data_IF_361158054469
#
_entry.id   IF_361158054469
#
_cell.length_a   1.000
_cell.length_b   1.000
_cell.length_c   1.000
_cell.angle_alpha   90.00
_cell.angle_beta   90.00
_cell.angle_gamma   90.00
#
_symmetry.space_group_name_H-M   'P 1'
#
loop_
_entity.id
_entity.type
_entity.pdbx_description
1 polymer ?
#
# COMPACT_ATOMS: atom_id res chain seq x y z
N UNK A 1 -18.72 -9.16 5.26
CA UNK A 1 -17.59 -8.91 3.83
C UNK A 1 -16.69 -8.25 4.30
N UNK A 2 -15.75 -8.90 3.75
CA UNK A 2 -13.85 -8.22 4.40
C UNK A 2 -13.93 -6.85 3.52
N UNK A 3 -13.45 -5.78 3.96
CA UNK A 3 -13.37 -4.49 3.43
C UNK A 3 -11.48 -4.53 3.62
N UNK A 4 -11.11 -4.04 2.83
CA UNK A 4 -9.94 -3.56 2.48
C UNK A 4 -9.52 -2.34 1.64
N UNK A 5 -9.04 -0.82 2.55
CA UNK A 5 -8.71 0.18 2.10
C UNK A 5 -7.12 0.40 1.28
N UNK A 6 -7.38 0.31 0.59
CA UNK A 6 -5.99 0.72 -0.41
C UNK A 6 -5.15 2.16 -0.72
N UNK A 7 -4.08 2.27 -0.74
CA UNK A 7 -3.69 3.33 -0.50
C UNK A 7 -2.88 3.37 -2.31
N UNK A 8 -2.46 4.15 -3.07
CA UNK A 8 -1.68 4.65 -4.46
C UNK A 8 -0.94 3.50 -4.56
N UNK A 9 0.56 2.80 -3.71
CA UNK A 9 1.10 2.24 -4.34
C UNK A 9 0.85 1.26 -4.60
N UNK A 10 0.51 0.23 -3.95
CA UNK A 10 -0.17 -0.92 -4.37
C UNK A 10 -1.31 -1.02 -5.60
N UNK A 11 -1.64 -0.24 -6.10
CA UNK A 11 -2.92 -0.02 -7.67
C UNK A 11 -1.59 0.53 -8.64
N UNK A 12 -0.81 1.23 -8.17
CA UNK A 12 0.53 1.43 -9.26
C UNK A 12 1.35 0.01 -9.28
N UNK A 13 1.57 -0.86 -8.13
CA UNK A 13 2.69 -1.95 -8.29
C UNK A 13 1.29 -2.60 -9.73
N UNK A 14 0.54 -2.88 -8.83
CA UNK A 14 -0.91 -3.86 -9.68
C UNK A 14 -0.67 -3.45 -11.29
N UNK A 15 -1.09 -2.29 -11.52
CA UNK A 15 -1.24 -1.77 -12.86
C UNK A 15 -0.01 -1.92 -13.92
N UNK A 16 0.97 -1.89 -13.62
CA UNK A 16 2.29 -1.51 -14.16
C UNK A 16 2.79 -2.59 -14.46
N UNK A 17 2.44 -3.90 -13.82
CA UNK A 17 2.93 -5.19 -13.83
C UNK A 17 1.50 -6.23 -14.55
N UNK A 18 0.90 -5.47 -14.67
CA UNK A 18 -0.51 -5.88 -15.65
C UNK A 18 -1.33 -7.17 -15.04
N UNK A 19 -1.38 -6.78 -13.30
CA UNK A 19 -1.92 -7.53 -12.53
C UNK A 19 -3.29 -7.33 -11.83
N UNK A 20 -3.76 -6.01 -12.06
CA UNK A 20 -4.86 -5.46 -11.67
C UNK A 20 -6.45 -6.09 -11.51
N UNK A 21 -6.38 -7.39 -12.82
CA UNK A 21 -7.11 -8.32 -12.66
C UNK A 21 -7.02 -8.92 -11.49
N UNK A 22 -6.28 -9.37 -10.70
CA UNK A 22 -6.19 -10.11 -9.47
C UNK A 22 -7.32 -9.68 -8.78
N UNK A 23 -7.73 -7.76 -8.57
CA UNK A 23 -8.45 -7.71 -7.75
C UNK A 23 -10.04 -8.01 -8.43
N UNK A 24 -10.36 -8.21 -9.70
CA UNK A 24 -11.34 -8.59 -9.59
C UNK A 24 -11.62 -10.05 -9.16
N UNK A 25 -10.57 -10.86 -9.67
CA UNK A 25 -10.44 -12.63 -8.96
C UNK A 25 -10.73 -12.71 -7.51
N UNK A 26 -10.32 -11.98 -6.88
CA UNK A 26 -9.91 -12.24 -4.99
C UNK A 26 -11.37 -11.68 -4.83
N UNK A 27 -12.06 -10.49 -5.73
CA UNK A 27 -13.23 -10.18 -5.08
C UNK A 27 -14.52 -10.99 -5.35
N UNK A 28 -14.45 -11.76 -6.41
CA UNK A 28 -15.47 -12.82 -6.50
C UNK A 28 -15.09 -14.20 -5.70
N UNK A 29 -13.66 -14.44 -5.16
CA UNK A 29 -13.60 -15.84 -4.44
C UNK A 29 -14.05 -15.53 -3.34
N UNK A 30 -13.25 -14.19 -2.57
CA UNK A 30 -13.59 -14.22 -1.07
C UNK A 30 -14.45 -13.35 -0.76
N UNK A 31 -15.48 -12.41 -1.73
CA UNK A 31 -16.42 -11.89 -1.12
C UNK A 31 -15.77 -10.27 -0.78
N UNK A 32 -14.70 -10.39 -0.80
CA UNK A 32 -14.11 -8.84 -0.52
C UNK A 32 -14.28 -7.29 -1.47
N UNK A 33 -14.62 -6.15 -0.17
CA UNK A 33 -14.65 -4.92 -0.99
C UNK A 33 -13.27 -4.17 -0.90
N UNK A 34 -12.94 -3.60 -1.67
CA UNK A 34 -11.34 -2.86 -2.22
C UNK A 34 -11.77 -1.59 -2.36
N UNK A 35 -11.65 -0.47 -1.12
CA UNK A 35 -12.02 0.79 -1.14
C UNK A 35 -11.04 1.67 -1.57
N UNK A 36 -11.03 2.78 -2.44
CA UNK A 36 -10.19 4.31 -2.34
C UNK A 36 -10.44 5.28 -1.52
N UNK A 37 -9.40 6.04 -1.47
CA UNK A 37 -10.60 7.24 -0.79
C UNK A 37 -10.30 8.27 -1.96
N UNK A 38 -11.06 9.11 -2.31
CA UNK A 38 -11.09 10.44 -2.66
C UNK A 38 -9.39 11.27 -3.26
N UNK A 39 -8.37 11.03 -2.17
CA UNK A 39 -7.39 11.30 -2.74
C UNK A 39 -6.36 10.73 -3.51
N UNK A 40 -6.88 9.21 -3.35
CA UNK A 40 -6.16 8.13 -3.93
C UNK A 40 -6.64 8.27 -5.22
N UNK A 41 -7.90 8.74 -5.71
CA UNK A 41 -8.06 8.16 -6.87
C UNK A 41 -7.65 9.60 -7.90
N UNK A 42 -7.75 11.18 -7.10
CA UNK A 42 -7.39 11.67 -7.82
C UNK A 42 -5.88 11.42 -8.42
N UNK A 43 -4.74 10.95 -7.73
CA UNK A 43 -3.43 10.33 -7.77
C UNK A 43 -3.41 9.85 -8.91
N UNK A 44 -4.23 8.40 -8.64
CA UNK A 44 -3.96 7.33 -9.85
C UNK A 44 -5.09 7.63 -11.03
N UNK A 45 -5.88 8.42 -11.02
CA UNK A 45 -6.78 8.49 -12.34
C UNK A 45 -6.62 10.16 -12.87
N UNK A 46 -6.97 11.20 -12.07
CA UNK A 46 -6.83 12.62 -12.56
C UNK A 46 -5.58 12.94 -12.91
N UNK A 47 -4.45 13.01 -12.11
CA UNK A 47 -3.21 13.38 -12.15
C UNK A 47 -2.76 12.25 -13.03
N UNK A 48 -2.57 11.27 -13.24
CA UNK A 48 -1.84 10.39 -14.38
C UNK A 48 -2.59 10.48 -15.70
N UNK A 49 -4.15 11.12 -16.01
CA UNK A 49 -4.61 11.34 -17.45
C UNK A 49 -4.31 12.36 -17.40
N UNK A 50 -3.29 13.82 -16.85
CA UNK A 50 -3.47 15.06 -16.90
C UNK A 50 -1.83 15.06 -17.69
N UNK A 51 -1.01 13.26 -17.31
CA UNK A 51 0.53 13.16 -17.96
C UNK A 51 0.43 11.98 -18.98
N UNK A 52 1.27 12.36 -20.28
CA UNK A 52 1.32 11.62 -21.49
C UNK A 52 1.90 9.95 -20.74
N UNK A 53 2.76 10.04 -19.44
CA UNK A 53 3.77 8.73 -19.24
C UNK A 53 2.79 7.85 -19.34
N UNK A 54 1.71 8.00 -18.13
CA UNK A 54 0.81 7.47 -16.71
C UNK A 54 -0.85 7.64 -17.41
N UNK A 55 -1.03 7.75 -18.90
CA UNK A 55 -2.27 7.95 -19.27
C UNK A 55 -3.21 6.92 -19.09
N UNK A 56 -2.40 6.17 -19.76
CA UNK A 56 -3.02 4.58 -20.09
C UNK A 56 -3.59 3.41 -18.84
N UNK A 57 -2.10 3.54 -17.68
CA UNK A 57 -3.07 3.21 -16.16
C UNK A 57 -3.88 3.75 -15.68
N UNK A 58 -3.92 5.16 -15.87
CA UNK A 58 -4.58 5.88 -15.40
C UNK A 58 -6.23 5.20 -15.33
N UNK A 59 -6.43 5.29 -17.50
CA UNK A 59 -7.72 4.71 -18.23
C UNK A 59 -8.00 3.35 -17.46
N UNK A 60 -7.32 2.26 -17.13
CA UNK A 60 -7.16 1.14 -17.08
C UNK A 60 -7.70 1.18 -15.71
N UNK A 61 -7.27 1.97 -14.64
CA UNK A 61 -7.56 1.70 -12.67
C UNK A 61 -9.42 2.50 -13.21
N UNK A 62 -9.45 3.43 -13.77
CA UNK A 62 -10.81 4.09 -14.28
C UNK A 62 -11.46 3.14 -14.45
N UNK A 63 -11.37 2.72 -15.25
CA UNK A 63 -12.45 1.28 -15.70
C UNK A 63 -12.42 0.15 -14.68
N UNK A 64 -11.53 -0.11 -13.91
CA UNK A 64 -11.65 -0.93 -12.71
C UNK A 64 -12.96 0.00 -11.35
N UNK A 65 -12.49 1.34 -11.19
CA UNK A 65 -13.76 2.01 -10.31
C UNK A 65 -15.18 2.03 -11.04
N UNK A 66 -15.18 2.13 -12.17
CA UNK A 66 -16.39 2.06 -13.29
C UNK A 66 -17.29 0.61 -12.86
N UNK A 67 -16.84 -0.18 -13.52
CA UNK A 67 -16.94 -1.47 -13.08
C UNK A 67 -17.09 -1.93 -11.72
N UNK A 68 -17.09 -1.35 -10.57
CA UNK A 68 -17.06 -1.60 -9.16
C UNK A 68 -16.21 -2.59 -9.06
N UNK A 69 -15.01 -2.69 -9.27
CA UNK A 69 -13.69 -3.62 -8.59
C UNK A 69 -13.47 -2.64 -7.59
N UNK A 70 -13.15 -2.16 -8.14
CA UNK A 70 -12.59 -0.61 -6.77
C UNK A 70 -13.42 0.34 -6.71
N UNK A 71 -13.92 0.67 -5.47
CA UNK A 71 -14.95 1.46 -4.95
C UNK A 71 -14.80 2.61 -4.41
N UNK A 72 -15.09 3.76 -4.77
CA UNK A 72 -14.80 5.04 -4.16
C UNK A 72 -15.54 5.21 -2.62
N UNK A 73 -14.36 5.74 -2.28
CA UNK A 73 -15.18 6.11 -0.80
C UNK A 73 -16.12 7.63 -0.73
N UNK A 74 -17.11 7.82 -0.76
CA UNK A 74 -17.68 9.58 -0.47
C UNK A 74 -17.45 10.12 0.57
N UNK A 75 -16.95 9.54 1.66
CA UNK A 75 -16.18 10.18 3.29
C UNK A 75 -15.00 11.04 2.70
N UNK A 76 -15.61 12.70 3.46
CA UNK A 76 -14.79 13.15 3.15
C UNK A 76 -13.82 13.85 4.45
N UNK A 77 -12.90 13.11 4.80
CA UNK A 77 -11.53 13.37 5.73
C UNK A 77 -10.97 14.56 5.70
N UNK A 78 -11.09 14.87 6.90
CA UNK A 78 -9.89 16.16 7.25
C UNK A 78 -9.06 15.92 7.70
N UNK A 79 -7.67 15.87 6.90
CA UNK A 79 -6.51 15.85 6.65
C UNK A 79 -5.60 16.45 7.77
N UNK A 80 -5.93 17.72 8.06
CA UNK A 80 -5.36 18.58 8.86
C UNK A 80 -4.38 18.69 10.04
N UNK A 81 -5.20 18.05 10.94
CA UNK A 81 -4.74 17.56 11.94
C UNK A 81 -4.00 15.88 12.18
N UNK A 82 -4.28 15.48 11.78
CA UNK A 82 -3.24 13.97 11.19
C UNK A 82 -1.58 14.55 10.50
N UNK A 83 -2.27 14.95 9.09
CA UNK A 83 -1.10 15.56 8.32
C UNK A 83 -0.21 16.29 9.61
N UNK A 84 -0.31 17.84 10.12
CA UNK A 84 0.34 17.96 11.54
C UNK A 84 0.99 16.64 12.35
N UNK A 85 0.10 16.35 13.26
CA UNK A 85 0.52 14.68 13.72
C UNK A 85 1.76 14.25 13.03
N UNK A 86 1.27 13.63 12.02
CA UNK A 86 2.06 12.70 11.87
C UNK A 86 3.88 13.23 11.25
N UNK A 87 3.47 14.18 10.38
CA UNK A 87 4.54 15.17 9.66
C UNK A 87 5.58 15.97 10.89
N UNK A 88 5.54 16.01 12.06
CA UNK A 88 5.56 16.34 13.49
C UNK A 88 6.52 15.52 14.10
N UNK A 89 6.46 13.99 14.01
CA UNK A 89 7.04 13.03 15.05
C UNK A 89 8.27 13.11 14.86
N UNK A 90 8.95 13.01 13.45
CA UNK A 90 10.36 12.97 13.46
C UNK A 90 11.24 14.10 13.53
N UNK A 91 12.48 14.66 13.73
CA UNK A 91 12.93 15.70 13.24
C UNK A 91 14.57 15.94 13.19
N UNK A 92 14.95 16.28 11.96
CA UNK A 92 16.38 16.26 11.14
C UNK A 92 16.74 17.62 11.48
N UNK A 93 17.68 18.05 12.03
CA UNK A 93 18.57 19.12 12.12
C UNK A 93 17.21 20.13 12.32
N UNK A 94 16.78 19.77 13.68
CA UNK A 94 15.42 20.59 14.01
C UNK A 94 14.20 21.17 13.01
N UNK A 95 14.27 20.40 11.73
CA UNK A 95 13.66 20.53 10.66
C UNK A 95 12.18 19.28 11.09
N UNK A 96 11.57 19.54 10.71
CA UNK A 96 10.20 18.63 10.85
C UNK A 96 10.72 17.54 9.34
N UNK A 97 10.40 16.19 9.51
CA UNK A 97 10.48 15.03 8.36
C UNK A 97 9.22 14.90 7.76
N UNK A 98 8.96 15.30 6.56
CA UNK A 98 7.39 15.04 6.29
C UNK A 98 7.55 13.24 5.98
N UNK A 99 7.00 12.59 6.61
CA UNK A 99 7.03 11.06 6.39
C UNK A 99 5.79 10.99 5.96
N UNK A 100 4.87 11.06 5.78
CA UNK A 100 3.20 10.34 5.09
C UNK A 100 2.84 11.77 3.80
N UNK A 101 2.42 11.86 2.81
CA UNK A 101 1.84 12.11 1.79
C UNK A 101 -0.09 12.40 1.85
N UNK A 102 -0.57 12.73 1.22
CA UNK A 102 -2.43 13.40 1.24
C UNK A 102 -2.59 11.71 1.01
N UNK A 103 -2.32 11.04 0.20
CA UNK A 103 -2.81 9.60 -0.21
C UNK A 103 -3.18 9.01 0.67
N UNK A 104 -1.56 8.84 1.64
CA UNK A 104 -1.30 7.32 2.47
C UNK A 104 -2.60 8.36 4.18
N UNK A 105 -2.50 9.65 3.98
CA UNK A 105 -3.06 10.23 5.07
C UNK A 105 -4.55 9.71 5.03
N UNK A 106 -4.76 10.03 4.01
CA UNK A 106 -6.88 9.58 3.44
C UNK A 106 -6.52 8.14 3.79
N UNK A 107 -6.04 7.30 3.50
CA UNK A 107 -5.82 6.17 3.01
C UNK A 107 -6.21 5.75 5.21
N UNK A 108 -5.34 6.14 6.00
CA UNK A 108 -5.16 5.25 7.30
C UNK A 108 -6.62 6.32 7.87
N UNK A 109 -7.03 7.51 7.23
CA UNK A 109 -8.26 8.20 8.34
C UNK A 109 -9.43 7.14 7.51
N UNK A 110 -9.45 6.89 6.03
CA UNK A 110 -10.56 6.22 5.93
C UNK A 110 -10.79 4.59 6.26
N UNK A 111 -9.49 3.98 6.55
CA UNK A 111 -9.19 2.55 7.60
C UNK A 111 -10.42 2.90 8.85
N UNK A 112 -9.89 3.50 9.48
CA UNK A 112 -10.18 3.94 10.97
C UNK A 112 -11.85 4.18 10.95
N UNK A 113 -12.63 5.28 9.91
CA UNK A 113 -14.11 5.45 9.53
C UNK A 113 -14.83 4.19 9.51
N UNK A 114 -14.15 3.49 8.05
CA UNK A 114 -14.87 2.65 8.05
C UNK A 114 -15.22 1.60 9.03
N UNK A 115 -14.31 1.42 9.63
CA UNK A 115 -13.86 0.23 10.46
C UNK A 115 -13.03 -1.19 9.77
N UNK A 116 -12.04 -0.91 8.26
CA UNK A 116 -11.96 -1.79 7.43
C UNK A 116 -10.92 -2.68 8.37
N UNK A 117 -11.14 -3.88 7.29
CA UNK A 117 -10.35 -5.10 7.89
C UNK A 117 -8.62 -5.18 7.47
N UNK A 118 -8.10 -4.02 6.81
CA UNK A 118 -6.73 -4.52 6.37
C UNK A 118 -6.56 -3.04 5.70
N UNK A 119 -5.22 -2.42 5.84
CA UNK A 119 -4.54 -1.44 4.74
C UNK A 119 -3.79 -1.93 4.16
N UNK A 120 -4.15 -1.96 2.39
CA UNK A 120 -3.21 -2.10 1.89
C UNK A 120 -2.09 -0.97 1.23
N UNK A 121 -0.88 -1.05 1.96
CA UNK A 121 0.09 0.14 1.86
C UNK A 121 1.60 -0.86 1.42
N UNK A 122 2.41 0.14 0.29
CA UNK A 122 3.70 -0.56 -0.31
C UNK A 122 4.67 0.05 0.18
N UNK A 123 4.35 0.97 0.88
CA UNK A 123 5.37 2.18 0.97
C UNK A 123 5.89 1.67 2.59
N UNK A 124 7.59 1.56 2.45
CA UNK A 124 8.04 1.64 3.91
C UNK A 124 7.70 2.45 4.97
N UNK A 125 8.06 3.49 4.64
CA UNK A 125 7.99 4.54 5.87
C UNK A 125 6.67 4.43 6.63
N UNK A 126 5.46 4.60 5.65
CA UNK A 126 4.03 4.63 6.37
C UNK A 126 3.89 3.13 7.43
N UNK A 127 4.51 2.45 6.41
CA UNK A 127 4.12 0.74 6.87
C UNK A 127 5.28 1.07 8.48
N UNK A 128 6.17 1.10 8.61
CA UNK A 128 7.30 1.17 9.66
C UNK A 128 6.61 2.31 10.34
N UNK A 129 6.62 3.76 10.28
CA UNK A 129 5.36 4.60 11.11
C UNK A 129 4.29 3.71 12.35
N UNK A 130 3.60 3.13 11.59
CA UNK A 130 2.38 2.30 12.01
C UNK A 130 3.29 0.94 12.74
N UNK A 131 3.52 0.20 12.55
CA UNK A 131 4.28 -1.17 12.87
C UNK A 131 5.18 -0.87 13.94
N UNK A 132 6.32 -0.27 13.49
CA UNK A 132 7.70 -0.29 14.05
C UNK A 132 8.40 1.09 14.37
N UNK A 133 7.67 1.98 14.76
CA UNK A 133 8.30 3.44 15.02
C UNK A 133 9.92 3.25 15.03
N UNK A 134 10.66 2.49 15.95
CA UNK A 134 12.26 2.81 16.46
C UNK A 134 12.83 2.19 15.28
N UNK A 135 12.85 1.31 14.64
CA UNK A 135 12.98 1.01 13.08
C UNK A 135 12.86 1.89 11.89
N UNK A 136 11.91 2.22 12.23
CA UNK A 136 11.86 3.92 10.82
C UNK A 136 12.85 4.37 11.71
N UNK A 137 12.89 5.15 12.85
CA UNK A 137 13.86 6.77 13.79
C UNK A 137 15.30 5.88 12.79
N UNK A 138 15.25 4.66 13.46
CA UNK A 138 16.97 3.96 12.84
C UNK A 138 17.42 3.94 11.53
N UNK A 139 16.38 3.61 10.37
CA UNK A 139 16.24 4.31 9.19
C UNK A 139 16.67 5.46 8.59
N UNK A 140 15.90 6.13 9.27
CA UNK A 140 16.38 7.47 8.89
C UNK A 140 17.48 8.08 9.65
N UNK A 141 17.73 7.85 10.71
CA UNK A 141 19.15 7.97 11.06
C UNK A 141 20.43 7.66 10.05
N UNK A 142 20.06 6.72 9.70
CA UNK A 142 21.04 5.90 8.58
C UNK A 142 21.15 6.72 7.53
N UNK A 143 19.99 6.79 6.61
CA UNK A 143 19.82 7.34 5.44
C UNK A 143 20.16 9.06 5.64
N UNK A 144 20.11 9.80 6.77
CA UNK A 144 20.35 11.25 6.66
C UNK A 144 21.58 11.64 7.68
N UNK A 145 22.41 10.32 8.07
CA UNK A 145 23.53 10.70 8.51
C UNK A 145 23.36 11.66 9.91
N UNK A 146 22.19 11.62 10.53
CA UNK A 146 21.98 12.45 12.18
C UNK A 146 20.96 11.86 13.01
N UNK A 147 21.49 12.16 14.04
CA UNK A 147 20.32 12.02 15.01
C UNK A 147 18.76 12.02 15.00
N UNK A 148 18.14 11.81 15.14
CA UNK A 148 16.44 12.41 14.68
C UNK A 148 15.88 12.73 16.20
N UNK A 149 15.65 13.37 16.31
CA UNK A 149 14.64 13.93 17.53
C UNK A 149 13.53 13.67 17.34
N UNK A 150 12.53 12.76 18.67
CA UNK A 150 11.43 12.48 18.68
C UNK A 150 10.11 13.39 18.92
N UNK A 151 9.24 13.63 18.63
CA UNK A 151 8.05 14.95 19.46
C UNK A 151 7.27 13.05 20.05
N UNK A 152 6.91 12.91 21.20
CA UNK A 152 6.73 11.84 22.22
C UNK A 152 5.12 12.16 22.02
N UNK A 153 4.81 13.23 22.09
CA UNK A 153 3.55 13.70 21.85
C UNK A 153 2.87 13.32 20.71
N UNK A 154 3.34 13.58 19.34
CA UNK A 154 2.71 13.37 18.31
C UNK A 154 2.87 12.02 17.90
N UNK A 155 3.94 10.98 18.64
CA UNK A 155 4.17 10.35 18.31
C UNK A 155 2.93 9.26 19.10
N UNK A 156 2.64 9.52 20.19
CA UNK A 156 1.63 8.97 21.12
C UNK A 156 0.33 8.94 20.26
N UNK A 157 0.14 9.73 19.99
CA UNK A 157 -1.48 10.79 19.37
C UNK A 157 -1.65 9.60 17.87
N UNK A 158 -0.48 9.49 17.26
CA UNK A 158 -0.30 8.96 15.73
C UNK A 158 -0.59 7.21 15.94
N UNK A 159 0.00 6.87 17.17
CA UNK A 159 0.13 5.31 17.52
C UNK A 159 -1.38 5.20 18.26
N UNK A 160 -2.13 5.77 19.09
CA UNK A 160 -3.63 6.08 19.56
C UNK A 160 -4.37 5.56 18.31
N UNK A 161 -4.19 6.73 17.57
CA UNK A 161 -4.93 6.51 16.24
C UNK A 161 -4.56 5.15 15.34
N UNK A 162 -3.29 4.53 15.35
CA UNK A 162 -2.80 3.41 14.28
C UNK A 162 -3.05 2.44 15.34
N UNK A 163 -3.44 2.24 16.54
CA UNK A 163 -3.49 1.43 17.22
C UNK A 163 -5.05 -0.18 16.53
N UNK A 164 -4.05 -0.96 16.71
CA UNK A 164 -5.02 -2.49 15.91
C UNK A 164 -4.86 -2.09 14.18
N UNK A 165 -4.72 -1.31 13.98
CA UNK A 165 -4.78 -1.42 12.01
C UNK A 165 -3.73 -2.53 11.74
N UNK A 166 -4.66 -3.54 10.78
CA UNK A 166 -3.75 -4.63 9.98
C UNK A 166 -3.14 -4.05 9.03
N UNK A 167 -2.17 -4.22 8.20
CA UNK A 167 -1.46 -3.53 7.34
C UNK A 167 -1.12 -4.93 6.29
N UNK A 168 -1.18 -4.74 5.19
CA UNK A 168 -0.95 -5.91 4.07
C UNK A 168 -0.52 -5.02 2.86
N UNK A 169 1.11 -5.74 2.24
CA UNK A 169 1.72 -5.25 1.46
C UNK A 169 0.49 -5.58 -0.53
N UNK A 170 1.19 -5.20 -1.53
CA UNK A 170 0.78 -5.73 -2.62
C UNK A 170 1.44 -7.51 -2.88
N UNK A 171 2.40 -7.45 -2.04
CA UNK A 171 3.01 -9.05 -2.23
C UNK A 171 2.26 -10.18 -1.63
N UNK A 172 1.70 -9.86 0.08
CA UNK A 172 1.05 -10.71 0.34
C UNK A 172 -0.19 -10.83 -0.39
N UNK A 173 -0.92 -9.52 -0.73
CA UNK A 173 -1.96 -9.57 -1.81
C UNK A 173 -1.99 -10.89 -2.90
N UNK A 174 -0.89 -10.53 -3.81
CA UNK A 174 -0.46 -11.19 -4.85
C UNK A 174 -0.32 -13.49 -4.17
N UNK A 175 0.60 -12.95 -2.98
CA UNK A 175 0.87 -14.40 -2.82
C UNK A 175 -0.01 -14.97 -2.45
N UNK A 176 -1.57 -14.57 -1.90
CA UNK A 176 -2.52 -14.94 -1.64
C UNK A 176 -3.38 -15.39 -2.88
N UNK A 177 -3.13 -15.18 -3.50
CA UNK A 177 -3.30 -15.06 -5.07
C UNK A 177 -3.21 -15.83 -5.48
N UNK A 178 -1.95 -16.17 -5.12
CA UNK A 178 -1.27 -17.44 -5.71
C UNK A 178 -1.43 -18.81 -5.12
N UNK A 179 -1.53 -18.73 -3.92
CA UNK A 179 -1.70 -20.04 -3.17
C UNK A 179 -3.23 -20.49 -3.41
N UNK A 180 -4.44 -19.13 -4.03
CA UNK A 180 -5.54 -19.52 -4.40
C UNK A 180 -5.66 -20.13 -5.71
N UNK A 181 -4.73 -20.04 -6.54
CA UNK A 181 -4.59 -20.84 -8.09
C UNK A 181 -5.17 -20.09 -8.96
N UNK A 182 -4.93 -18.54 -8.73
CA UNK A 182 -5.98 -17.62 -9.76
C UNK A 182 -4.56 -17.01 -10.67
N UNK A 183 -3.56 -17.46 -10.40
CA UNK A 183 -2.29 -18.12 -11.16
C UNK A 183 -2.28 -18.95 -12.16
N UNK A 184 -2.99 -19.98 -12.18
CA UNK A 184 -2.54 -21.34 -12.84
C UNK A 184 -2.75 -21.25 -14.54
N UNK A 185 -3.45 -19.97 -15.26
CA UNK A 185 -3.04 -19.67 -16.55
C UNK A 185 -1.92 -19.79 -16.69
N UNK A 186 -1.05 -19.69 -16.11
CA UNK A 186 0.49 -19.45 -16.28
C UNK A 186 1.52 -20.61 -16.37
N UNK A 187 0.63 -21.79 -15.40
CA UNK A 187 1.33 -23.01 -14.92
C UNK A 187 2.11 -23.66 -16.14
N UNK A 188 0.85 -23.73 -17.21
CA UNK A 188 1.24 -24.23 -18.27
C UNK A 188 2.86 -24.66 -19.16
N UNK A 189 3.53 -23.73 -18.75
CA UNK A 189 4.62 -22.88 -19.06
C UNK A 189 5.51 -22.66 -18.32
N UNK A 190 4.96 -22.75 -16.90
CA UNK A 190 6.73 -22.14 -16.06
C UNK A 190 6.40 -22.98 -14.61
N UNK A 191 7.54 -23.98 -14.21
CA UNK A 191 7.52 -24.09 -12.42
C UNK A 191 6.79 -23.07 -11.37
N UNK A 192 6.11 -23.53 -10.66
CA UNK A 192 5.79 -22.94 -9.58
C UNK A 192 6.32 -21.91 -8.57
N UNK A 193 7.90 -21.73 -8.72
CA UNK A 193 8.71 -21.21 -8.43
C UNK A 193 8.96 -20.22 -9.02
N UNK A 194 9.26 -20.23 -10.47
CA UNK A 194 9.33 -19.33 -11.44
C UNK A 194 8.75 -18.37 -11.53
N UNK A 195 6.64 -19.01 -11.76
CA UNK A 195 5.61 -18.28 -11.52
C UNK A 195 5.95 -17.05 -10.15
N UNK A 196 5.98 -17.73 -8.91
CA UNK A 196 5.76 -17.36 -7.42
C UNK A 196 7.39 -16.10 -7.31
N UNK A 197 8.52 -16.28 -7.65
CA UNK A 197 9.36 -15.02 -8.05
C UNK A 197 8.97 -14.66 -8.88
N UNK A 198 8.56 -14.47 -10.39
CA UNK A 198 8.55 -13.34 -11.12
C UNK A 198 7.39 -12.58 -10.30
N UNK A 199 6.67 -12.84 -9.78
CA UNK A 199 5.43 -12.20 -9.61
C UNK A 199 6.08 -11.16 -8.01
N UNK A 200 6.87 -11.64 -7.43
CA UNK A 200 7.56 -11.13 -6.20
C UNK A 200 8.17 -10.30 -6.21
N UNK A 201 8.99 -10.30 -7.14
CA UNK A 201 10.33 -9.62 -7.42
C UNK A 201 9.49 -8.61 -8.64
N UNK A 202 8.44 -8.91 -9.50
CA UNK A 202 7.75 -7.69 -10.36
C UNK A 202 7.16 -6.74 -9.32
N UNK A 203 6.98 -6.76 -8.23
CA UNK A 203 5.81 -6.03 -7.28
C UNK A 203 6.87 -5.57 -6.59
N UNK A 204 8.29 -5.82 -6.01
CA UNK A 204 9.10 -5.30 -5.21
C UNK A 204 9.66 -4.22 -6.49
N UNK A 205 9.99 -4.65 -7.74
CA UNK A 205 11.17 -3.25 -8.28
C UNK A 205 9.85 -1.92 -8.83
N UNK A 206 8.43 -2.52 -8.68
CA UNK A 206 7.74 -1.29 -8.96
C UNK A 206 7.08 -0.70 -7.09
N UNK A 207 7.87 -1.20 -6.21
CA UNK A 207 7.68 0.20 -5.48
C UNK A 207 7.36 -0.81 -3.77
N UNK A 208 6.75 -1.94 -4.01
CA UNK A 208 6.66 -2.98 -3.00
C UNK A 208 7.75 -2.84 -1.85
N UNK A 209 7.99 -3.16 -0.53
CA UNK A 209 8.44 -2.75 0.34
C UNK A 209 8.77 -4.11 0.80
N UNK A 210 9.40 -5.18 0.09
CA UNK A 210 10.04 -6.79 0.16
C UNK A 210 10.86 -6.57 -0.21
N UNK A 211 11.92 -7.57 1.22
CA UNK A 211 12.74 -7.77 0.58
C UNK A 211 13.24 -8.96 -0.50
N UNK A 212 14.12 -9.03 -0.43
CA UNK A 212 15.16 -9.68 -1.09
C UNK A 212 15.12 -11.27 -0.47
N UNK A 213 15.40 -11.26 0.58
CA UNK A 213 15.37 -12.34 1.60
C UNK A 213 13.72 -12.72 1.74
N UNK A 214 13.04 -11.70 2.02
CA UNK A 214 11.65 -12.35 2.17
C UNK A 214 11.15 -12.67 0.97
N UNK A 215 11.52 -12.38 0.21
CA UNK A 215 10.99 -13.36 -1.30
C UNK A 215 11.67 -14.63 -1.68
N UNK A 216 12.70 -14.82 -0.88
CA UNK A 216 13.76 -16.04 -1.43
C UNK A 216 12.81 -17.28 -0.35
N UNK A 217 12.71 -16.72 0.78
CA UNK A 217 11.95 -17.59 2.03
C UNK A 217 10.41 -18.26 1.50
N UNK A 218 9.74 -17.26 1.16
CA UNK A 218 8.49 -17.56 0.37
C UNK A 218 8.70 -18.39 -0.77
N UNK A 219 9.41 -18.30 -1.67
CA UNK A 219 9.73 -19.08 -3.04
C UNK A 219 10.20 -20.27 -2.41
N UNK A 220 10.87 -20.18 -1.39
CA UNK A 220 11.97 -21.91 -0.93
C UNK A 220 10.59 -22.71 -0.32
N UNK A 221 9.60 -21.88 0.51
CA UNK A 221 8.76 -22.96 1.44
C UNK A 221 7.37 -23.03 0.23
N UNK A 222 7.06 -22.33 -0.44
CA UNK A 222 5.96 -22.64 -1.43
C UNK A 222 5.59 -22.89 -2.84
N UNK A 223 7.32 -23.50 -2.98
CA UNK A 223 7.16 -23.73 -4.67
C UNK A 223 7.49 -24.46 -4.97
#
# INVERSE_FOLDING_TARGET
MKTLVFDTGPIISLVTDNLLWILEELKKKFQVDFIISSSVKNELVNNALATKKFAFEGMLINTYINRKVLNLSNLNVNLIDLENCANNIFFALNKPIQLLQKGELASILLYKKINADALVVDERTTRLLIEDDEKLRKLLEYKLHCKIKVNNENLKLFKDLTKDMKIIRSSELLFIAYENNLFDRFKANFTNKELLSSVLWGTKLRGCSISEEEINKIVENFS
#
